data_IF_019434642282
#
_entry.id   IF_019434642282
#
_cell.length_a   1.000
_cell.length_b   1.000
_cell.length_c   1.000
_cell.angle_alpha   90.00
_cell.angle_beta   90.00
_cell.angle_gamma   90.00
#
_symmetry.space_group_name_H-M   'P 1'
#
loop_
_entity.id
_entity.type
_entity.pdbx_description
1 polymer ?
#
# COMPACT_ATOMS: atom_id res chain seq x y z
N UNK A 1 6.95 21.13 -17.89
CA UNK A 1 6.64 20.31 -18.91
C UNK A 1 7.49 18.96 -19.60
N UNK A 2 7.51 17.62 -19.44
CA UNK A 2 8.95 17.21 -20.34
C UNK A 2 7.40 16.78 -21.19
N UNK A 3 8.03 16.59 -22.39
CA UNK A 3 7.11 15.84 -23.75
C UNK A 3 8.06 14.68 -24.09
N UNK A 4 7.30 13.45 -23.71
CA UNK A 4 7.44 11.93 -23.37
C UNK A 4 6.77 11.44 -24.63
N UNK A 5 7.51 10.22 -25.83
CA UNK A 5 6.65 9.72 -26.88
C UNK A 5 7.01 8.18 -26.86
N UNK A 6 5.59 7.74 -26.49
CA UNK A 6 5.76 6.17 -26.00
C UNK A 6 4.90 4.99 -27.27
N UNK A 7 5.55 4.15 -27.67
CA UNK A 7 4.73 3.32 -28.35
C UNK A 7 4.07 2.88 -27.55
N UNK A 8 2.41 2.78 -27.88
CA UNK A 8 1.40 2.01 -27.80
C UNK A 8 0.52 1.23 -28.80
N UNK A 9 0.50 0.00 -28.42
CA UNK A 9 -0.42 -0.76 -29.18
C UNK A 9 -1.64 0.04 -29.80
N UNK A 10 -1.86 -0.70 -30.85
CA UNK A 10 -3.11 0.26 -31.60
C UNK A 10 -4.66 -0.27 -30.94
N UNK A 11 -4.70 -1.09 -30.82
CA UNK A 11 -5.83 -1.50 -29.81
C UNK A 11 -6.16 -0.69 -28.70
N UNK A 12 -5.21 -0.27 -27.40
CA UNK A 12 -4.91 0.25 -26.55
C UNK A 12 -5.32 1.74 -26.81
N UNK A 13 -4.92 2.60 -28.16
CA UNK A 13 -4.93 3.87 -28.61
C UNK A 13 -6.19 3.88 -28.83
N UNK A 14 -6.94 2.99 -29.54
CA UNK A 14 -8.36 2.91 -29.69
C UNK A 14 -9.17 2.85 -28.60
N UNK A 15 -8.95 1.95 -27.39
CA UNK A 15 -9.41 1.80 -26.12
C UNK A 15 -9.71 3.53 -25.74
N UNK A 16 -8.30 4.25 -25.84
CA UNK A 16 -7.92 5.83 -25.56
C UNK A 16 -9.10 6.59 -26.03
N UNK A 17 -9.42 6.77 -27.02
CA UNK A 17 -9.88 7.54 -27.89
C UNK A 17 -11.51 7.39 -27.92
N UNK A 18 -12.17 6.11 -27.23
CA UNK A 18 -12.86 5.95 -26.80
C UNK A 18 -13.16 6.46 -25.27
N UNK A 19 -12.36 6.42 -24.37
CA UNK A 19 -12.48 6.92 -23.36
C UNK A 19 -12.83 8.36 -23.59
N UNK A 20 -11.80 8.84 -24.26
CA UNK A 20 -11.21 10.76 -24.40
C UNK A 20 -12.86 11.00 -25.00
N UNK A 21 -13.41 10.59 -25.68
CA UNK A 21 -14.72 10.67 -26.35
C UNK A 21 -15.71 10.49 -25.40
N UNK A 22 -15.57 9.55 -24.45
CA UNK A 22 -17.03 9.46 -23.44
C UNK A 22 -17.07 10.47 -22.12
N UNK A 23 -15.78 11.06 -22.14
CA UNK A 23 -15.43 12.13 -20.98
C UNK A 23 -14.81 13.27 -21.15
N UNK A 24 -15.20 13.34 -22.87
CA UNK A 24 -15.11 14.92 -23.69
C UNK A 24 -13.35 15.24 -23.12
N UNK A 25 -12.99 14.58 -22.69
CA UNK A 25 -11.18 15.41 -22.46
C UNK A 25 -10.33 14.64 -23.44
N UNK A 26 -8.97 15.78 -23.39
CA UNK A 26 -8.27 15.15 -24.23
C UNK A 26 -7.25 14.29 -24.33
N UNK A 27 -6.74 12.97 -25.38
CA UNK A 27 -6.54 12.17 -24.91
C UNK A 27 -5.28 11.63 -24.01
N UNK A 28 -4.31 13.19 -24.09
CA UNK A 28 -3.04 13.43 -23.56
C UNK A 28 -3.86 13.27 -22.15
N UNK A 29 -5.01 13.90 -21.77
CA UNK A 29 -5.15 13.96 -20.13
C UNK A 29 -5.20 12.52 -19.91
N UNK A 30 -6.27 12.04 -20.53
CA UNK A 30 -7.19 10.59 -20.32
C UNK A 30 -5.74 9.89 -19.73
N UNK A 31 -4.35 9.90 -20.50
CA UNK A 31 -2.82 9.21 -20.52
C UNK A 31 -2.76 9.39 -19.26
N UNK A 32 -2.40 10.54 -19.14
CA UNK A 32 -2.23 10.99 -17.69
C UNK A 32 -2.68 10.64 -16.32
N UNK A 33 -4.40 10.67 -16.37
CA UNK A 33 -5.03 10.40 -15.26
C UNK A 33 -5.10 8.74 -14.82
N UNK A 34 -4.92 8.09 -16.24
CA UNK A 34 -4.58 6.55 -16.17
C UNK A 34 -2.70 6.22 -15.76
N UNK A 35 -1.92 6.72 -15.93
CA UNK A 35 -0.31 6.68 -15.86
C UNK A 35 -0.85 6.92 -13.95
N UNK A 36 -1.41 8.10 -13.75
CA UNK A 36 -1.02 8.56 -12.16
C UNK A 36 -2.11 7.50 -11.23
N UNK A 37 -3.08 7.11 -11.63
CA UNK A 37 -3.68 5.76 -11.24
C UNK A 37 -2.79 4.39 -10.96
N UNK A 38 -2.29 4.16 -12.41
CA UNK A 38 -1.58 3.11 -12.20
C UNK A 38 -0.25 3.01 -11.58
N UNK A 39 0.09 4.14 -11.75
CA UNK A 39 2.17 4.14 -10.29
C UNK A 39 1.02 4.46 -9.07
N UNK A 40 -0.01 4.69 -8.58
CA UNK A 40 -0.60 4.33 -7.30
C UNK A 40 -0.59 3.08 -7.04
N UNK A 41 -1.16 2.35 -8.08
CA UNK A 41 -1.26 1.17 -7.80
C UNK A 41 -0.10 0.31 -7.73
N UNK A 42 0.84 0.97 -8.81
CA UNK A 42 2.39 0.19 -8.53
C UNK A 42 2.91 0.09 -7.55
N UNK A 43 3.13 1.09 -6.61
CA UNK A 43 3.54 1.86 -5.53
C UNK A 43 2.63 2.82 -4.76
N UNK A 44 1.91 1.97 -4.11
CA UNK A 44 1.12 2.65 -2.94
C UNK A 44 2.07 3.49 -2.02
N UNK A 45 1.50 5.04 -1.77
CA UNK A 45 2.54 5.51 -0.69
C UNK A 45 2.81 5.60 0.24
N UNK A 46 2.28 3.92 1.11
CA UNK A 46 1.61 4.09 2.26
C UNK A 46 2.05 2.78 2.82
N UNK A 47 3.11 1.79 1.76
CA UNK A 47 3.11 0.25 2.67
C UNK A 47 3.96 0.27 3.75
N UNK A 48 4.92 1.09 3.96
CA UNK A 48 6.18 1.11 4.63
C UNK A 48 5.99 2.07 6.30
N UNK A 49 5.50 3.71 5.40
CA UNK A 49 5.87 4.33 6.80
C UNK A 49 4.05 4.57 7.50
N UNK A 50 3.10 4.42 6.52
CA UNK A 50 1.71 4.22 7.10
C UNK A 50 1.22 3.07 8.26
N UNK A 51 1.86 1.51 7.27
CA UNK A 51 1.98 0.39 7.76
C UNK A 51 2.63 0.65 9.68
N UNK A 52 3.92 0.88 9.78
CA UNK A 52 4.51 1.60 10.93
C UNK A 52 3.70 2.51 11.88
N UNK A 53 2.99 3.74 11.31
CA UNK A 53 2.34 4.23 12.07
C UNK A 53 0.78 3.68 12.48
N UNK A 54 0.24 2.80 11.21
CA UNK A 54 -0.77 2.02 12.20
C UNK A 54 -0.36 0.87 13.02
N UNK A 55 0.70 -0.09 12.99
CA UNK A 55 1.57 -0.50 13.95
C UNK A 55 1.64 0.17 15.31
N UNK A 56 2.38 1.46 15.34
CA UNK A 56 2.34 2.45 16.56
C UNK A 56 0.80 2.25 17.28
N UNK A 57 0.01 2.83 16.70
CA UNK A 57 -1.34 3.04 16.63
C UNK A 57 -1.95 1.93 17.25
N UNK A 58 -1.65 0.54 17.06
CA UNK A 58 -2.12 -0.15 17.54
C UNK A 58 -1.88 -0.56 19.08
N UNK A 59 0.04 -1.02 19.13
CA UNK A 59 0.06 -0.67 20.23
C UNK A 59 -0.01 0.41 21.29
N UNK A 60 -0.20 1.29 21.09
CA UNK A 60 -0.86 1.93 21.90
C UNK A 60 -2.08 2.35 22.56
N UNK A 61 -2.91 1.36 22.02
CA UNK A 61 -4.20 0.64 22.23
C UNK A 61 -3.84 -0.55 23.59
N UNK A 62 -2.95 -1.27 23.29
CA UNK A 62 -2.67 -2.85 23.76
C UNK A 62 -2.41 -1.72 25.37
N UNK A 63 -3.19 -2.36 26.68
CA UNK A 63 -3.05 -1.54 27.73
C UNK A 63 -1.99 -2.39 28.55
N UNK A 64 -0.93 -1.70 28.21
CA UNK A 64 0.35 -2.00 28.83
C UNK A 64 0.70 -1.95 30.24
N UNK A 65 -0.39 -1.42 31.09
CA UNK A 65 -0.65 -1.39 32.61
C UNK A 65 -0.96 -2.55 33.40
N UNK A 66 0.09 -3.13 33.53
CA UNK A 66 0.31 -4.62 34.11
C UNK A 66 1.10 -5.50 33.51
N UNK A 67 2.02 -6.61 34.67
CA UNK A 67 2.86 -7.35 34.51
C UNK A 67 3.09 -8.02 32.73
N UNK A 68 3.89 -7.10 32.44
CA UNK A 68 4.07 -7.44 31.05
C UNK A 68 5.43 -8.05 30.90
N UNK A 69 5.81 -9.63 30.62
CA UNK A 69 6.53 -10.62 31.15
C UNK A 69 7.96 -9.72 30.42
N UNK A 70 8.91 -9.42 31.17
CA UNK A 70 10.15 -9.06 30.24
C UNK A 70 10.74 -10.16 29.87
N UNK A 71 10.43 -10.95 29.72
CA UNK A 71 11.39 -12.77 28.89
C UNK A 71 9.86 -13.21 27.62
N UNK A 72 8.92 -11.94 27.45
CA UNK A 72 8.03 -12.15 26.32
C UNK A 72 8.44 -12.68 25.23
N UNK A 73 10.20 -12.25 24.82
CA UNK A 73 10.60 -12.88 23.02
C UNK A 73 11.17 -14.25 23.12
N UNK A 74 12.01 -14.48 24.67
CA UNK A 74 12.29 -15.81 25.01
C UNK A 74 11.42 -16.89 25.14
N UNK A 75 10.22 -16.26 25.87
CA UNK A 75 9.14 -17.03 26.19
C UNK A 75 7.58 -16.75 25.12
N UNK A 76 7.92 -16.58 23.94
CA UNK A 76 6.94 -16.47 22.95
C UNK A 76 6.20 -17.15 22.39
N UNK A 77 6.49 -18.82 22.65
CA UNK A 77 6.04 -20.04 22.95
C UNK A 77 5.25 -20.33 23.99
N UNK A 78 5.67 -20.30 24.97
CA UNK A 78 4.64 -20.20 26.43
C UNK A 78 3.30 -19.11 26.36
N UNK A 79 3.40 -18.04 26.14
CA UNK A 79 2.54 -17.50 26.13
C UNK A 79 1.47 -17.45 25.04
N UNK A 80 2.12 -17.61 23.97
CA UNK A 80 0.89 -18.14 22.98
C UNK A 80 0.45 -19.21 22.52
N UNK A 81 1.27 -20.19 23.26
CA UNK A 81 0.46 -21.36 23.15
C UNK A 81 0.55 -22.83 24.25
N UNK A 82 1.19 -21.96 25.48
CA UNK A 82 1.07 -22.89 26.50
C UNK A 82 2.15 -23.56 26.50
N UNK A 83 3.30 -23.30 26.29
CA UNK A 83 4.16 -24.84 26.52
C UNK A 83 5.11 -24.39 28.05
N UNK A 84 6.58 -24.96 27.84
CA UNK A 84 7.08 -24.84 29.07
C UNK A 84 7.88 -23.98 29.05
N UNK A 85 7.90 -23.09 30.08
CA UNK A 85 8.48 -21.75 29.95
C UNK A 85 10.09 -21.90 30.66
N UNK A 86 10.97 -21.84 29.23
CA UNK A 86 12.36 -21.51 29.24
C UNK A 86 12.80 -20.76 30.60
N UNK A 87 13.69 -21.47 31.09
CA UNK A 87 14.47 -20.86 32.76
C UNK A 87 15.38 -20.22 32.36
#
# INVERSE_FOLDING_TARGET
MQRISVYIPEDTRKRINIVAKAKSKAESEVIRDALEEGLEKIHPKSTSAQALLNFVKMIEKIPTKGNVPKDAVENMDYYTWGGSKRK
#
